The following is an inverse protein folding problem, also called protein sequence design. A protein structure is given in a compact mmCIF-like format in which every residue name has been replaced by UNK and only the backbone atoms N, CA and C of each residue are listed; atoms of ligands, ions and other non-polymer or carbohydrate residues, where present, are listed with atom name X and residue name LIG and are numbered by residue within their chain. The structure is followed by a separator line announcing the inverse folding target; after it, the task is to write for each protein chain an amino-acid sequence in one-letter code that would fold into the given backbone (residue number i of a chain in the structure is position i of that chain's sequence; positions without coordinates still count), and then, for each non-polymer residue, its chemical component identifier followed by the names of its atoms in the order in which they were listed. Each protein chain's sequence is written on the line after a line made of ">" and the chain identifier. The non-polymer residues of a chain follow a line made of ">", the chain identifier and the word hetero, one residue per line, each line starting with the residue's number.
data_IF_600936072885
#
_entry.id   IF_600936072885
#
_cell.length_a   1.000
_cell.length_b   1.000
_cell.length_c   1.000
_cell.angle_alpha   90.00
_cell.angle_beta   90.00
_cell.angle_gamma   90.00
#
_symmetry.space_group_name_H-M   'P 1'
#
loop_
_entity.id
_entity.type
_entity.pdbx_description
1 polymer ?
#
# COMPACT_ATOMS: atom_id res chain seq x y z
N UNK A 1 -22.06 -19.49 -9.09
CA UNK A 1 -21.27 -19.77 -7.58
C UNK A 1 -19.68 -19.64 -7.33
N UNK A 2 -19.12 -19.52 -8.67
CA UNK A 2 -17.07 -19.19 -8.70
C UNK A 2 -17.38 -17.90 -8.68
N UNK A 3 -18.05 -16.74 -9.00
CA UNK A 3 -17.34 -15.25 -9.07
C UNK A 3 -17.17 -14.94 -8.08
N UNK A 4 -17.81 -14.83 -6.83
CA UNK A 4 -17.11 -14.17 -5.57
C UNK A 4 -15.56 -14.72 -4.81
N UNK A 5 -15.15 -15.90 -5.59
CA UNK A 5 -14.09 -16.40 -5.42
C UNK A 5 -13.03 -15.73 -5.80
N UNK A 6 -13.41 -14.98 -7.62
CA UNK A 6 -12.61 -14.63 -8.16
C UNK A 6 -12.47 -13.06 -7.51
N UNK A 7 -13.73 -12.53 -6.97
CA UNK A 7 -13.81 -11.28 -6.09
C UNK A 7 -13.03 -11.06 -5.12
N UNK A 8 -12.85 -12.23 -4.89
CA UNK A 8 -11.73 -12.51 -2.90
C UNK A 8 -10.43 -12.69 -3.00
N UNK A 9 -10.23 -13.21 -4.34
CA UNK A 9 -8.47 -13.15 -4.90
C UNK A 9 -8.30 -11.78 -5.87
N UNK A 10 -8.98 -11.13 -6.13
CA UNK A 10 -8.47 -9.78 -6.49
C UNK A 10 -8.72 -8.78 -5.53
N UNK A 11 -9.17 -9.34 -4.71
CA UNK A 11 -9.38 -7.97 -3.20
C UNK A 11 -8.23 -8.44 -2.16
N UNK A 12 -7.71 -9.40 -1.77
CA UNK A 12 -6.78 -10.05 -1.34
C UNK A 12 -5.58 -9.71 -1.85
N UNK A 13 -5.41 -9.74 -2.91
CA UNK A 13 -4.21 -9.45 -3.87
C UNK A 13 -3.59 -7.98 -4.35
N UNK A 14 -5.17 -6.99 -4.40
CA UNK A 14 -4.80 -5.56 -4.11
C UNK A 14 -4.49 -5.08 -2.69
N UNK A 15 -4.91 -5.75 -1.99
CA UNK A 15 -4.47 -5.38 -0.28
C UNK A 15 -3.28 -5.88 0.07
N UNK A 16 -2.69 -6.98 -0.56
CA UNK A 16 -1.55 -7.60 -0.07
C UNK A 16 -0.35 -6.70 -0.32
N UNK A 17 -0.69 -6.27 -1.68
CA UNK A 17 0.37 -5.08 -2.02
C UNK A 17 0.28 -3.76 -1.59
N UNK A 18 -0.96 -2.96 -1.13
CA UNK A 18 -1.15 -1.99 -0.07
C UNK A 18 -0.42 -1.99 1.01
N UNK A 19 -0.29 -3.63 1.93
CA UNK A 19 0.27 -3.85 3.22
C UNK A 19 1.46 -4.12 3.23
N UNK A 20 2.09 -4.20 1.72
CA UNK A 20 3.61 -4.60 1.49
C UNK A 20 4.08 -2.96 1.36
N UNK A 21 3.40 -1.83 1.06
CA UNK A 21 4.05 -0.84 1.17
C UNK A 21 3.63 0.16 2.43
N UNK A 22 2.77 -0.42 2.97
CA UNK A 22 2.56 0.29 4.61
C UNK A 22 3.46 -0.45 5.46
N UNK A 23 3.54 -1.76 5.36
CA UNK A 23 4.85 -1.97 6.38
C UNK A 23 5.87 -1.90 6.21
N UNK A 24 6.65 -1.58 4.95
CA UNK A 24 8.07 -1.30 4.47
C UNK A 24 8.64 0.00 4.94
N UNK A 25 9.79 -0.30 5.78
CA UNK A 25 10.33 1.07 6.74
C UNK A 25 11.46 1.19 5.29
N UNK A 26 11.82 2.85 5.66
CA UNK A 26 13.07 3.35 4.65
C UNK A 26 14.00 2.49 4.88
N UNK A 27 14.93 2.19 4.33
CA UNK A 27 16.50 1.04 4.16
C UNK A 27 17.19 1.97 3.44
N UNK A 28 18.66 1.60 3.33
CA UNK A 28 20.05 1.37 2.63
C UNK A 28 20.68 0.59 2.00
N UNK A 29 20.41 0.25 1.01
CA UNK A 29 21.12 -0.99 0.48
C UNK A 29 22.41 -0.74 -0.08
N UNK A 30 22.69 -1.78 -0.90
CA UNK A 30 24.38 -1.79 -1.31
C UNK A 30 24.53 -0.87 -1.83
N UNK A 31 25.48 -0.55 -2.19
CA UNK A 31 25.91 1.18 -2.81
C UNK A 31 25.23 2.71 -2.35
N UNK A 32 25.04 2.25 -1.22
CA UNK A 32 24.48 3.44 -0.33
C UNK A 32 23.05 3.95 -1.02
N UNK A 33 22.03 3.07 -1.61
CA UNK A 33 21.10 3.30 -2.55
C UNK A 33 20.09 3.30 -1.48
N UNK A 34 19.28 4.76 -1.11
CA UNK A 34 18.45 4.88 -0.07
C UNK A 34 16.83 4.74 -0.72
N UNK A 35 16.25 3.41 -0.39
CA UNK A 35 14.61 3.26 -1.21
C UNK A 35 13.82 3.82 0.27
N UNK A 36 12.99 5.01 0.27
CA UNK A 36 11.93 5.63 0.99
C UNK A 36 10.56 4.31 1.21
N UNK A 37 10.48 3.88 2.55
CA UNK A 37 9.02 4.13 2.64
C UNK A 37 8.08 5.01 2.45
N UNK A 38 6.78 4.26 1.90
CA UNK A 38 5.69 5.62 1.73
C UNK A 38 5.82 6.37 2.85
N UNK A 39 5.24 7.58 2.52
CA UNK A 39 5.11 8.94 3.94
C UNK A 39 3.50 8.44 4.29
N UNK A 40 3.51 7.25 5.22
CA UNK A 40 1.72 8.01 5.80
C UNK A 40 1.28 8.81 6.31
N UNK A 41 1.78 10.05 6.61
CA UNK A 41 1.04 11.40 7.10
C UNK A 41 0.53 12.17 5.52
N UNK A 42 1.40 11.94 4.25
CA UNK A 42 1.07 12.29 2.73
C UNK A 42 0.45 11.52 2.44
N UNK A 43 0.05 10.04 2.69
CA UNK A 43 -1.08 8.85 2.33
C UNK A 43 -1.99 9.66 2.87
N UNK A 44 -2.55 9.78 3.89
CA UNK A 44 -3.62 10.15 4.60
C UNK A 44 -4.02 11.85 4.54
N UNK A 45 -3.02 12.69 3.82
CA UNK A 45 -3.21 13.73 3.84
C UNK A 45 -4.23 13.60 2.39
N UNK A 46 -3.74 12.95 0.91
CA UNK A 46 -3.49 12.19 -0.25
C UNK A 46 -5.54 12.06 0.41
N UNK A 47 -5.64 10.90 1.06
CA UNK A 47 -6.90 9.81 1.05
C UNK A 47 -7.97 10.91 1.62
N UNK A 48 -7.57 11.89 2.41
CA UNK A 48 -8.52 13.23 2.88
C UNK A 48 -9.04 14.22 1.80
N UNK A 49 -7.98 14.41 0.86
CA UNK A 49 -8.32 15.14 -0.33
C UNK A 49 -9.15 14.61 -1.36
N UNK A 50 -9.44 13.55 -1.29
CA UNK A 50 -10.18 12.15 -2.31
C UNK A 50 -11.44 12.00 -1.41
N UNK A 51 -11.81 12.61 -0.11
CA UNK A 51 -12.58 11.98 0.63
C UNK A 51 -13.04 10.25 0.72
N UNK A 52 -11.82 9.98 0.78
CA UNK A 52 -11.19 8.66 0.79
C UNK A 52 -11.26 7.49 2.25
N UNK A 53 -10.70 8.91 3.20
CA UNK A 53 -10.15 8.81 4.65
C UNK A 53 -11.35 10.07 5.47
N UNK A 54 -11.87 9.68 6.43
CA UNK A 54 -12.67 11.02 7.51
C UNK A 54 -11.60 11.24 7.97
#
# INVERSE_FOLDING_TARGET
>A
MINPFFEAVAQATEESIVNAMIAAETMVGIGGHTVYAIPHDRLMKVLRQYNRLK
#
